data_IF_699272268417
#
_entry.id   IF_699272268417
#
_cell.length_a   1.000
_cell.length_b   1.000
_cell.length_c   1.000
_cell.angle_alpha   90.00
_cell.angle_beta   90.00
_cell.angle_gamma   90.00
#
_symmetry.space_group_name_H-M   'P 1'
#
loop_
_entity.id
_entity.type
_entity.pdbx_description
1 polymer ?
#
# COMPACT_ATOMS: atom_id res chain seq x y z
N UNK A 1 -3.62 -15.95 17.92
CA UNK A 1 -4.37 -14.84 16.75
C UNK A 1 -3.72 -14.83 15.37
N UNK A 2 -5.21 -15.73 14.80
CA UNK A 2 -5.66 -16.02 14.25
C UNK A 2 -6.16 -14.59 13.09
N UNK A 3 -5.44 -13.85 12.65
CA UNK A 3 -6.27 -12.88 12.00
C UNK A 3 -7.25 -13.41 11.12
N UNK A 4 -8.38 -13.25 11.43
CA UNK A 4 -9.19 -13.44 10.52
C UNK A 4 -9.63 -12.01 10.06
N UNK A 5 -9.17 -11.65 9.28
CA UNK A 5 -9.15 -10.87 8.15
C UNK A 5 -10.66 -11.19 6.77
N UNK A 6 -11.45 -11.04 7.31
CA UNK A 6 -12.34 -9.61 7.69
C UNK A 6 -12.53 -8.86 6.56
N UNK A 7 -13.33 -9.41 5.74
CA UNK A 7 -14.71 -9.35 4.66
C UNK A 7 -14.67 -7.72 4.33
N UNK A 8 -14.60 -7.44 3.08
CA UNK A 8 -14.46 -6.71 2.26
C UNK A 8 -14.31 -5.20 1.77
N UNK A 9 -13.30 -5.31 0.63
CA UNK A 9 -13.33 -3.94 -0.02
C UNK A 9 -12.28 -3.05 0.24
N UNK A 10 -10.56 -3.69 -0.60
CA UNK A 10 -9.61 -2.92 -0.78
C UNK A 10 -9.59 -1.98 -1.69
N UNK A 11 -9.55 -0.63 -1.81
CA UNK A 11 -9.45 0.29 -2.95
C UNK A 11 -8.11 0.55 -3.42
N UNK A 12 -8.30 -0.28 -4.50
CA UNK A 12 -7.01 0.06 -5.81
C UNK A 12 -6.86 1.47 -5.75
N UNK A 13 -5.49 1.71 -5.43
CA UNK A 13 -5.42 3.32 -6.00
C UNK A 13 -4.49 3.16 -7.19
N UNK A 14 -4.51 3.26 -8.45
CA UNK A 14 -3.68 3.74 -9.46
C UNK A 14 -2.63 4.52 -9.40
N UNK A 15 -1.60 4.93 -9.32
CA UNK A 15 -0.90 6.25 -9.12
C UNK A 15 0.33 6.51 -10.53
N UNK A 16 0.25 7.75 -10.91
CA UNK A 16 1.28 7.96 -11.88
C UNK A 16 1.85 9.36 -11.59
N UNK A 17 3.05 9.19 -10.78
CA UNK A 17 4.01 10.23 -10.28
C UNK A 17 3.41 11.25 -9.68
N UNK A 18 2.91 11.66 -8.53
CA UNK A 18 3.56 13.09 -7.71
C UNK A 18 3.05 12.64 -6.07
N UNK A 19 4.06 13.30 -5.29
CA UNK A 19 3.72 13.96 -3.85
C UNK A 19 1.99 14.53 -3.77
N UNK A 20 1.62 15.13 -2.91
CA UNK A 20 0.59 14.39 -1.72
C UNK A 20 -0.46 13.95 -2.37
N UNK A 21 -1.51 13.50 -1.41
CA UNK A 21 -2.52 12.54 -2.24
C UNK A 21 -3.57 13.61 -2.87
N UNK A 22 -3.26 14.77 -2.81
CA UNK A 22 -4.30 15.94 -3.54
C UNK A 22 -3.52 16.53 -5.12
N UNK A 23 -2.40 16.19 -5.39
CA UNK A 23 -1.68 15.79 -7.11
C UNK A 23 -1.71 14.25 -7.31
N UNK A 24 -2.42 13.56 -6.86
CA UNK A 24 -1.91 12.28 -6.94
C UNK A 24 -2.84 11.80 -8.68
N UNK A 25 -2.84 11.12 -9.69
CA UNK A 25 -3.37 11.40 -10.91
C UNK A 25 -4.04 9.78 -10.40
N UNK A 26 -4.77 9.24 -11.21
CA UNK A 26 -5.74 7.87 -10.44
C UNK A 26 -6.20 7.21 -11.98
N UNK A 27 -5.27 6.02 -12.89
CA UNK A 27 -5.70 5.68 -13.70
C UNK A 27 -6.84 4.79 -13.73
N UNK A 28 -7.73 4.56 -12.83
CA UNK A 28 -9.07 4.46 -12.87
C UNK A 28 -10.41 5.18 -13.02
N UNK A 29 -9.67 5.92 -12.93
CA UNK A 29 -10.30 7.45 -13.48
C UNK A 29 -10.78 7.72 -14.77
N UNK A 30 -11.04 8.54 -15.79
CA UNK A 30 -11.02 9.11 -16.97
C UNK A 30 -9.64 10.31 -17.00
N UNK A 31 -8.58 10.02 -17.26
CA UNK A 31 -7.43 10.81 -17.55
C UNK A 31 -7.52 12.11 -18.30
N UNK A 32 -8.89 11.92 -18.87
CA UNK A 32 -9.36 13.44 -19.38
C UNK A 32 -9.50 14.39 -18.60
N UNK A 33 -10.01 14.49 -17.33
CA UNK A 33 -10.44 15.69 -16.46
C UNK A 33 -9.10 15.81 -15.67
N UNK A 34 -9.01 17.58 -16.27
CA UNK A 34 -8.01 17.65 -14.82
C UNK A 34 -9.00 18.00 -13.27
N UNK A 35 -9.68 18.42 -13.33
CA UNK A 35 -10.45 18.63 -11.95
C UNK A 35 -10.75 17.55 -11.64
N UNK A 36 -10.16 16.13 -11.41
CA UNK A 36 -10.23 14.40 -10.79
C UNK A 36 -8.72 14.15 -10.16
N UNK A 37 -7.55 14.90 -10.26
CA UNK A 37 -6.35 14.81 -9.91
C UNK A 37 -6.76 14.80 -8.35
N UNK A 38 -5.78 13.98 -8.04
CA UNK A 38 -6.66 14.17 -6.05
C UNK A 38 -7.57 13.45 -5.71
N UNK A 39 -8.40 12.58 -6.73
CA UNK A 39 -9.74 12.27 -5.94
C UNK A 39 -9.39 10.78 -6.67
N UNK A 40 -10.27 9.37 -6.03
CA UNK A 40 -11.01 8.64 -5.67
C UNK A 40 -12.34 8.41 -5.76
N UNK A 41 -12.60 7.43 -6.46
CA UNK A 41 -14.00 6.38 -6.25
C UNK A 41 -14.10 5.56 -4.96
N UNK A 42 -14.72 6.14 -3.98
CA UNK A 42 -15.22 5.73 -2.86
C UNK A 42 -15.79 4.69 -2.77
N UNK A 43 -15.30 3.20 -2.74
CA UNK A 43 -16.17 1.99 -2.24
C UNK A 43 -16.90 1.45 -1.53
N UNK A 44 -17.10 2.34 -1.12
CA UNK A 44 -18.60 1.93 -0.08
C UNK A 44 -20.11 3.01 -0.83
N UNK A 45 -19.50 4.22 -1.47
CA UNK A 45 -20.54 5.31 -2.04
C UNK A 45 -20.63 5.27 -3.19
N UNK A 46 -19.36 4.92 -4.14
CA UNK A 46 -19.44 4.74 -5.09
C UNK A 46 -19.43 6.73 -5.55
N UNK A 47 -18.91 7.23 -5.47
CA UNK A 47 -19.03 8.90 -5.57
C UNK A 47 -17.51 8.84 -5.66
N UNK A 48 -17.39 10.41 -6.42
CA UNK A 48 -15.44 10.22 -6.85
C UNK A 48 -15.29 11.31 -5.86
N UNK A 49 -14.37 11.51 -5.46
CA UNK A 49 -14.04 12.02 -3.43
C UNK A 49 -12.43 12.46 -3.63
N UNK A 50 -11.99 13.43 -3.00
CA UNK A 50 -10.76 13.24 -2.83
C UNK A 50 -10.48 12.53 -1.94
N UNK A 51 -8.60 12.27 -2.23
CA UNK A 51 -8.30 11.30 -1.58
C UNK A 51 -8.32 11.00 0.15
N UNK A 52 -7.88 12.41 0.10
CA UNK A 52 -7.85 12.44 1.62
C UNK A 52 -9.40 12.43 2.66
N UNK A 53 -10.34 12.53 1.87
CA UNK A 53 -11.38 12.42 2.30
C UNK A 53 -11.89 11.30 2.50
N UNK A 54 -12.03 10.23 1.71
CA UNK A 54 -11.93 8.88 1.29
C UNK A 54 -10.90 8.20 2.02
N UNK A 55 -10.01 7.96 2.22
CA UNK A 55 -8.81 7.70 3.41
C UNK A 55 -9.24 7.56 4.57
N UNK A 56 -9.72 9.10 5.28
CA UNK A 56 -10.36 9.20 6.50
C UNK A 56 -12.00 8.44 6.50
N UNK A 57 -12.80 8.56 5.68
CA UNK A 57 -13.35 7.61 5.81
C UNK A 57 -13.25 6.19 5.96
N UNK A 58 -12.64 5.34 5.75
CA UNK A 58 -11.76 4.54 5.58
C UNK A 58 -11.08 4.46 7.34
N UNK A 59 -10.52 4.82 7.41
CA UNK A 59 -9.87 4.99 9.20
C UNK A 59 -10.95 4.91 9.99
N UNK A 60 -11.55 6.08 9.69
CA UNK A 60 -13.01 5.76 10.69
C UNK A 60 -13.74 4.40 10.90
N UNK A 61 -13.83 3.70 9.52
CA UNK A 61 -14.12 2.41 9.60
C UNK A 61 -13.77 1.12 9.98
N UNK A 62 -12.05 1.62 10.40
CA UNK A 62 -11.25 0.73 10.52
C UNK A 62 -11.29 -0.32 9.84
N UNK A 63 -11.07 0.66 8.14
CA UNK A 63 -10.57 -0.62 6.81
C UNK A 63 -9.01 0.06 6.34
N UNK A 64 -8.43 -0.92 6.21
CA UNK A 64 -7.00 -1.08 6.06
C UNK A 64 -7.13 -0.45 4.54
N UNK A 65 -6.42 -0.25 3.76
CA UNK A 65 -6.03 0.21 1.93
C UNK A 65 -4.46 0.32 1.63
N UNK A 66 -4.40 -0.77 0.27
CA UNK A 66 -3.18 -0.36 -0.07
C UNK A 66 -2.80 0.97 -1.10
N UNK A 67 -1.83 0.94 -1.89
CA UNK A 67 -1.36 1.68 -2.75
C UNK A 67 -1.12 1.13 -4.21
N UNK A 68 -1.42 0.72 -5.51
CA UNK A 68 -0.68 -0.03 -6.04
C UNK A 68 -0.09 1.61 -7.18
N UNK A 69 0.78 1.43 -7.56
CA UNK A 69 1.30 2.65 -7.96
C UNK A 69 1.97 1.91 -9.29
N UNK A 70 2.09 2.91 -10.33
CA UNK A 70 3.34 2.77 -11.85
C UNK A 70 4.79 2.19 -11.33
N UNK A 71 5.36 1.93 -12.61
CA UNK A 71 7.14 2.07 -12.39
C UNK A 71 7.05 3.25 -11.86
N UNK A 72 8.44 3.27 -11.51
CA UNK A 72 9.62 4.34 -10.72
C UNK A 72 8.68 5.05 -9.68
N UNK A 73 7.78 4.39 -8.89
CA UNK A 73 6.92 4.82 -7.70
C UNK A 73 7.97 5.62 -6.73
N UNK A 74 7.48 7.11 -6.54
CA UNK A 74 7.74 7.64 -5.44
C UNK A 74 9.64 8.98 -6.43
N UNK A 75 9.79 8.91 -7.68
CA UNK A 75 10.34 9.32 -8.47
C UNK A 75 10.51 10.98 -8.14
N UNK A 76 11.67 11.61 -8.08
CA UNK A 76 11.28 13.29 -7.20
C UNK A 76 11.04 13.40 -5.97
N UNK A 77 10.65 12.29 -5.03
CA UNK A 77 9.63 12.55 -3.66
C UNK A 77 10.82 12.42 -2.54
N UNK A 78 11.83 13.62 -2.50
CA UNK A 78 13.32 12.91 -1.09
C UNK A 78 12.60 13.36 -0.21
N UNK A 79 11.78 14.16 0.18
CA UNK A 79 10.93 14.37 1.37
C UNK A 79 10.53 13.48 2.29
N UNK A 80 10.77 13.58 3.60
CA UNK A 80 10.00 12.57 4.41
C UNK A 80 8.41 12.54 4.58
N UNK A 81 7.89 13.56 4.07
CA UNK A 81 6.37 13.93 4.25
C UNK A 81 5.80 13.11 3.03
N UNK A 82 6.77 12.40 2.01
CA UNK A 82 5.89 11.54 1.25
C UNK A 82 5.25 9.94 1.21
N UNK A 83 5.91 9.91 2.84
CA UNK A 83 5.94 8.56 3.07
C UNK A 83 4.96 8.83 4.86
N UNK A 84 5.20 10.04 5.21
CA UNK A 84 4.50 10.09 6.62
C UNK A 84 2.87 10.24 6.01
N UNK A 85 2.52 10.86 5.10
CA UNK A 85 1.34 11.40 4.97
C UNK A 85 0.50 10.38 4.59
N UNK A 86 0.67 9.58 3.30
CA UNK A 86 0.06 8.16 3.34
C UNK A 86 -0.14 6.90 5.05
N UNK A 87 0.95 7.11 5.44
CA UNK A 87 0.98 6.42 6.46
C UNK A 87 -0.20 6.66 7.39
N UNK A 88 -0.28 8.31 7.49
CA UNK A 88 -1.23 9.06 8.46
C UNK A 88 -2.56 8.92 8.17
N UNK A 89 -2.97 8.80 6.71
CA UNK A 89 -4.08 8.07 6.10
C UNK A 89 -4.24 6.78 6.18
N UNK A 90 -3.42 5.83 7.20
CA UNK A 90 -3.85 4.40 6.95
C UNK A 90 -3.55 3.68 6.21
N UNK A 91 -2.95 4.10 5.31
CA UNK A 91 -1.82 3.17 4.30
C UNK A 91 -1.43 1.81 4.84
N UNK A 92 -1.67 0.60 4.29
CA UNK A 92 -0.80 -0.69 5.00
C UNK A 92 0.33 -1.26 3.82
N UNK A 93 0.51 -1.02 2.64
CA UNK A 93 0.76 -1.02 1.60
C UNK A 93 1.14 -0.51 0.66
N UNK A 94 2.17 -0.46 0.04
CA UNK A 94 2.28 0.53 -1.81
C UNK A 94 3.05 -0.98 -2.54
N UNK A 95 2.47 -1.21 -3.69
CA UNK A 95 2.50 -2.56 -4.30
C UNK A 95 3.12 -1.62 -6.12
N UNK A 96 4.00 -2.01 -6.21
CA UNK A 96 4.52 -1.36 -7.43
C UNK A 96 4.87 -2.29 -8.70
N UNK A 97 5.74 -2.27 -10.08
CA UNK A 97 6.48 -2.66 -10.58
C UNK A 97 7.50 -2.74 -9.86
N UNK A 98 8.23 -1.60 -9.60
CA UNK A 98 9.22 -0.91 -9.05
C UNK A 98 9.30 0.57 -8.20
N UNK A 99 10.51 0.80 -7.37
CA UNK A 99 10.46 1.60 -6.74
C UNK A 99 11.52 2.47 -6.90
N UNK A 100 11.40 4.32 -7.18
CA UNK A 100 12.40 5.16 -6.96
C UNK A 100 13.37 4.73 -6.00
N UNK A 101 15.01 4.51 -5.80
CA UNK A 101 15.94 4.43 -5.19
C UNK A 101 15.37 4.68 -3.35
N UNK A 102 14.85 6.33 -3.39
CA UNK A 102 15.16 6.62 -1.99
C UNK A 102 13.77 5.95 -1.47
N UNK A 103 13.01 6.40 -2.20
CA UNK A 103 11.61 6.29 -1.60
C UNK A 103 11.36 5.33 -0.61
N UNK A 104 11.43 3.65 -1.40
CA UNK A 104 11.24 2.56 -0.95
C UNK A 104 11.62 2.48 0.87
N UNK A 105 12.76 3.25 1.05
CA UNK A 105 13.46 3.22 2.15
C UNK A 105 12.94 3.81 3.47
N UNK A 106 12.05 5.05 2.82
CA UNK A 106 11.12 5.76 3.54
C UNK A 106 10.22 5.48 4.24
N UNK A 107 9.45 4.57 3.03
CA UNK A 107 8.08 3.67 3.31
C UNK A 107 8.25 2.97 4.24
N UNK A 108 9.51 1.76 4.03
CA UNK A 108 10.18 0.98 5.07
C UNK A 108 9.94 1.57 6.67
N UNK A 109 10.96 2.66 6.67
CA UNK A 109 11.11 3.41 7.86
C UNK A 109 9.82 3.89 8.40
N UNK A 110 8.69 4.36 7.87
CA UNK A 110 7.39 4.66 8.16
C UNK A 110 6.97 3.13 8.26
N UNK A 111 7.02 2.54 8.38
CA UNK A 111 6.66 0.75 8.62
C UNK A 111 5.07 0.62 8.07
N UNK A 112 5.43 1.01 6.54
CA UNK A 112 4.52 0.62 5.50
C UNK A 112 5.20 -0.88 4.61
N UNK A 113 4.67 -1.66 4.22
CA UNK A 113 4.45 -2.26 3.09
C UNK A 113 4.96 -2.34 1.71
N UNK A 114 6.42 -2.36 1.58
CA UNK A 114 7.14 -1.70 0.27
C UNK A 114 7.44 -2.82 -0.16
N UNK A 115 6.36 -3.03 -1.37
CA UNK A 115 6.07 -4.31 -1.89
C UNK A 115 6.00 -4.31 -3.53
N UNK A 116 7.18 -5.21 -4.57
CA UNK A 116 7.04 -5.11 -5.71
C UNK A 116 6.08 -6.59 -6.48
N UNK A 117 5.67 -6.04 -7.78
CA UNK A 117 5.13 -7.83 -8.65
C UNK A 117 6.01 -8.07 -8.69
N UNK A 118 5.90 -9.87 -8.75
CA UNK A 118 7.05 -10.65 -9.30
C UNK A 118 6.90 -10.64 -10.91
N UNK A 119 5.50 -10.55 -11.74
CA UNK A 119 5.04 -10.17 -12.81
C UNK A 119 4.60 -8.72 -13.15
N UNK A 120 4.95 -7.94 -13.67
CA UNK A 120 4.75 -6.59 -13.39
C UNK A 120 3.30 -6.42 -14.45
N UNK A 121 3.01 -7.93 -15.23
CA UNK A 121 1.59 -7.45 -16.58
C UNK A 121 0.58 -7.87 -14.93
N UNK A 122 0.78 -8.43 -13.74
CA UNK A 122 -0.10 -8.75 -13.21
C UNK A 122 -1.02 -7.26 -12.83
N UNK A 123 -0.06 -6.14 -12.73
CA UNK A 123 -0.44 -4.60 -12.21
C UNK A 123 -2.33 -4.18 -13.33
N UNK A 124 -1.67 -4.75 -14.68
CA UNK A 124 -2.60 -4.45 -15.57
C UNK A 124 -4.00 -5.31 -15.03
N UNK A 125 -3.77 -6.28 -14.46
CA UNK A 125 -5.08 -7.24 -14.22
C UNK A 125 -6.02 -6.65 -12.94
N UNK A 126 -5.48 -5.83 -12.64
CA UNK A 126 -6.23 -5.21 -11.17
C UNK A 126 -6.79 -3.87 -11.28
N UNK A 127 -8.44 -4.05 -11.18
CA UNK A 127 -9.38 -2.93 -11.78
C UNK A 127 -10.16 -2.39 -10.13
N UNK A 128 -10.83 -1.43 -10.28
CA UNK A 128 -11.21 -0.44 -9.43
C UNK A 128 -12.62 -1.82 -8.73
N UNK A 129 -12.20 -1.43 -7.29
CA UNK A 129 -12.81 -2.46 -6.49
C UNK A 129 -12.68 -3.57 -6.34
N UNK A 130 -11.92 -4.32 -6.63
CA UNK A 130 -10.79 -5.93 -6.08
C UNK A 130 -11.03 -5.89 -5.58
N UNK A 131 -10.44 -6.67 -4.36
CA UNK A 131 -9.96 -7.09 -2.96
C UNK A 131 -9.01 -7.63 -3.03
N UNK A 132 -8.00 -6.70 -3.10
CA UNK A 132 -6.31 -7.99 -2.11
C UNK A 132 -6.55 -8.33 -0.96
N UNK A 133 -5.97 -9.46 -0.61
CA UNK A 133 -4.87 -9.56 0.80
C UNK A 133 -3.76 -10.25 0.41
N UNK A 134 -2.83 -9.80 1.59
CA UNK A 134 -1.67 -9.90 1.54
C UNK A 134 -1.16 -11.13 2.37
N UNK A 135 -1.02 -12.49 2.00
CA UNK A 135 -0.18 -13.75 2.95
C UNK A 135 1.52 -13.49 3.00
N UNK A 136 1.86 -14.40 4.22
CA UNK A 136 3.00 -14.34 4.64
C UNK A 136 3.61 -13.36 5.22
N UNK A 137 3.15 -12.34 5.60
CA UNK A 137 3.26 -11.39 6.36
C UNK A 137 3.35 -11.03 7.80
N UNK A 138 2.48 -11.74 8.37
CA UNK A 138 2.13 -11.68 10.07
C UNK A 138 2.64 -13.06 10.66
N UNK A 139 2.86 -12.67 11.95
CA UNK A 139 3.55 -13.70 13.41
C UNK A 139 3.49 -15.41 13.12
N UNK A 140 2.17 -15.70 12.73
CA UNK A 140 1.90 -16.97 13.37
C UNK A 140 1.68 -17.80 12.49
N UNK A 141 1.84 -17.46 11.50
CA UNK A 141 2.22 -19.11 10.42
C UNK A 141 3.02 -17.86 9.35
N UNK A 142 4.38 -17.85 9.37
CA UNK A 142 5.14 -17.27 7.74
C UNK A 142 5.60 -16.01 8.09
N UNK A 143 6.17 -15.76 8.62
CA UNK A 143 6.73 -14.02 9.33
C UNK A 143 7.32 -13.94 7.71
N UNK A 144 7.40 -12.62 7.51
CA UNK A 144 8.17 -12.29 6.43
C UNK A 144 9.76 -12.05 6.85
N UNK A 145 10.43 -13.10 6.06
CA UNK A 145 11.94 -13.34 5.68
C UNK A 145 12.56 -12.47 5.18
N UNK A 146 13.99 -12.32 4.68
CA UNK A 146 14.65 -11.82 4.16
C UNK A 146 14.67 -12.97 2.48
N UNK A 147 14.48 -12.24 1.51
CA UNK A 147 13.96 -13.08 0.32
C UNK A 147 12.44 -13.89 0.28
N UNK A 148 11.80 -14.17 1.27
CA UNK A 148 10.51 -14.29 1.18
C UNK A 148 9.97 -13.79 0.16
N UNK A 149 8.55 -14.13 -0.51
CA UNK A 149 7.31 -14.02 -0.94
C UNK A 149 6.11 -13.76 -0.25
N UNK A 150 5.35 -12.84 -0.69
CA UNK A 150 3.73 -12.53 -0.42
C UNK A 150 3.26 -13.01 -1.14
N UNK A 151 2.72 -13.67 -1.02
CA UNK A 151 1.28 -13.86 -2.49
C UNK A 151 0.13 -12.84 -1.84
N UNK A 152 -0.38 -12.55 -3.03
CA UNK A 152 -1.30 -11.47 -3.28
C UNK A 152 -2.70 -12.28 -3.68
N UNK A 153 -3.91 -12.58 -3.39
CA UNK A 153 -5.01 -12.85 -3.62
C UNK A 153 -5.53 -11.89 -4.59
N UNK A 154 -6.42 -11.65 -5.34
CA UNK A 154 -7.11 -10.47 -5.74
C UNK A 154 -8.12 -11.28 -6.32
N UNK A 155 -9.48 -10.91 -5.30
CA UNK A 155 -10.96 -10.90 -5.77
C UNK A 155 -12.01 -9.75 -6.22
N UNK A 156 -11.64 -10.08 -7.67
CA UNK A 156 -12.44 -9.21 -8.65
C UNK A 156 -14.21 -8.97 -8.20
N UNK A 157 -14.25 -7.90 -8.63
CA UNK A 157 -16.22 -7.36 -8.42
C UNK A 157 -17.17 -8.55 -9.35
N UNK A 158 -16.65 -8.99 -10.53
CA UNK A 158 -17.44 -10.30 -11.27
C UNK A 158 -16.73 -11.32 -12.23
N UNK A 159 -15.64 -11.29 -11.95
CA UNK A 159 -14.48 -12.02 -12.04
C UNK A 159 -13.76 -13.06 -11.44
N UNK A 160 -13.19 -13.75 -11.47
CA UNK A 160 -12.89 -15.08 -11.12
C UNK A 160 -11.01 -14.94 -10.29
N UNK A 161 -11.68 -15.33 -8.72
CA UNK A 161 -9.99 -14.48 -8.29
C UNK A 161 -9.08 -15.18 -8.89
N UNK A 162 -7.84 -14.60 -8.90
CA UNK A 162 -6.41 -15.16 -8.82
C UNK A 162 -5.59 -14.17 -8.25
N UNK A 163 -4.17 -15.11 -8.27
CA UNK A 163 -2.81 -14.43 -7.48
C UNK A 163 -2.39 -14.12 -8.12
N UNK A 164 -1.31 -12.73 -7.45
CA UNK A 164 -0.21 -12.39 -7.78
C UNK A 164 0.70 -13.00 -6.85
N UNK A 165 2.04 -12.80 -7.22
CA UNK A 165 3.44 -13.31 -6.48
C UNK A 165 3.81 -11.46 -6.32
N UNK A 166 4.16 -11.44 -4.91
CA UNK A 166 5.15 -10.23 -4.27
C UNK A 166 6.16 -10.41 -4.07
N UNK A 167 6.88 -9.49 -4.41
CA UNK A 167 8.99 -9.23 -3.86
C UNK A 167 9.11 -8.57 -3.08
N UNK A 168 9.95 -8.08 -2.28
CA UNK A 168 10.32 -7.27 -1.49
C UNK A 168 11.87 -6.93 -0.99
N UNK A 169 12.10 -6.49 -0.74
CA UNK A 169 14.38 -6.14 -0.29
C UNK A 169 14.03 -6.07 1.18
N UNK A 170 13.42 -5.89 1.94
CA UNK A 170 13.72 -6.08 3.29
C UNK A 170 14.57 -7.13 3.51
N UNK A 171 15.62 -6.58 4.74
CA UNK A 171 16.73 -7.34 5.26
C UNK A 171 16.09 -7.30 6.61
N UNK A 172 16.96 -8.13 7.73
CA UNK A 172 16.93 -8.95 8.75
C UNK A 172 16.15 -7.90 9.96
N UNK A 173 17.58 -6.56 9.85
CA UNK A 173 17.33 -5.21 10.98
C UNK A 173 16.24 -4.62 10.47
N UNK A 174 15.27 -4.61 8.97
CA UNK A 174 14.61 -3.08 8.59
C UNK A 174 12.99 -4.59 9.10
N UNK A 175 12.83 -5.58 9.37
CA UNK A 175 11.75 -6.24 9.74
C UNK A 175 11.26 -6.26 10.93
N UNK A 176 12.29 -5.62 11.73
CA UNK A 176 11.77 -5.73 13.37
C UNK A 176 10.42 -4.02 13.13
N UNK A 177 11.07 -2.96 12.04
CA UNK A 177 10.64 -1.55 11.94
C UNK A 177 8.95 -1.86 11.63
N UNK A 178 9.10 -2.64 10.73
CA UNK A 178 7.77 -3.33 9.89
C UNK A 178 6.55 -3.69 11.06
N UNK A 179 7.08 -4.41 12.35
CA UNK A 179 6.53 -5.30 13.62
C UNK A 179 6.25 -4.47 14.71
N UNK A 180 7.22 -3.62 14.62
CA UNK A 180 7.20 -2.01 15.31
C UNK A 180 6.39 -0.93 15.27
N UNK A 181 5.84 -1.12 13.78
CA UNK A 181 4.96 0.12 13.03
C UNK A 181 5.68 1.15 12.87
N UNK A 182 7.17 1.43 12.74
CA UNK A 182 8.03 2.26 12.29
C UNK A 182 9.51 1.95 12.92
N UNK A 183 10.16 2.38 12.08
CA UNK A 183 11.87 2.55 12.93
C UNK A 183 12.11 3.29 14.04
N UNK A 184 10.87 4.25 13.91
CA UNK A 184 11.56 5.28 15.73
C UNK A 184 10.48 4.84 16.45
N UNK A 185 9.53 3.53 16.71
CA UNK A 185 8.88 3.09 17.50
C UNK A 185 9.99 1.94 17.77
N UNK A 186 10.43 1.37 16.94
CA UNK A 186 11.47 0.16 17.34
C UNK A 186 12.63 0.71 18.68
N UNK A 187 13.45 1.72 17.87
CA UNK A 187 14.32 2.73 18.47
C UNK A 187 13.93 2.93 20.23
N UNK A 188 12.48 3.35 20.28
CA UNK A 188 11.87 3.68 21.31
C UNK A 188 11.85 2.52 22.37
N UNK A 189 11.40 1.33 21.77
CA UNK A 189 10.96 -0.15 22.30
C UNK A 189 12.52 -0.62 22.90
N UNK A 190 13.39 -0.37 21.83
CA UNK A 190 14.85 -1.18 22.26
C UNK A 190 15.19 0.25 23.64
N UNK A 191 15.07 1.38 23.46
CA UNK A 191 15.71 1.79 25.09
C UNK A 191 14.73 1.96 25.83
N UNK A 192 13.47 1.52 25.69
CA UNK A 192 12.93 0.85 27.33
C UNK A 192 12.95 -0.49 27.65
N UNK A 193 14.20 -1.03 26.76
CA UNK A 193 13.52 -2.39 27.44
C UNK A 193 14.93 -2.66 27.67
N UNK A 194 16.68 -1.57 27.70
CA UNK A 194 17.42 -1.53 28.55
C UNK A 194 18.27 -0.76 29.41
#
# INVERSE_FOLDING_TARGET
>A
MTATFGVRRIPTFVDSNSLPATSASNALLPDTDIQLIGHTRHLVTSEILPVPYVARDLQRRNLRWCIIGNSNYGEGSSHEHAALEPRYLGVLAVITPDFARIHETTLKKQGMLALTFDDAADQDRIQNGDRITLLGVEEQKGSLQPGSQVTMPVQPRGDLAWEAKLNHSYHSGQLPWLRDGSALNHIRAKALAG
#
